data_IF_413917903621
#
_entry.id   IF_413917903621
#
_cell.length_a   1.000
_cell.length_b   1.000
_cell.length_c   1.000
_cell.angle_alpha   90.00
_cell.angle_beta   90.00
_cell.angle_gamma   90.00
#
_symmetry.space_group_name_H-M   'P 1'
#
loop_
_entity.id
_entity.type
_entity.pdbx_description
1 polymer ?
#
# COMPACT_ATOMS: atom_id res chain seq x y z
N UNK A 1 15.48 14.99 10.14
CA UNK A 1 15.44 15.12 8.64
C UNK A 1 16.63 14.96 7.83
N UNK A 2 17.03 13.78 7.95
CA UNK A 2 18.23 13.16 7.35
C UNK A 2 18.66 12.96 5.76
N UNK A 3 17.01 12.56 5.23
CA UNK A 3 16.89 12.24 4.41
C UNK A 3 17.25 10.94 3.79
N UNK A 4 16.52 10.16 4.48
CA UNK A 4 16.24 8.64 4.53
C UNK A 4 14.62 7.95 4.24
N UNK A 5 15.35 6.92 3.65
CA UNK A 5 13.61 6.41 3.22
C UNK A 5 13.15 5.49 4.14
N UNK A 6 11.78 5.54 4.53
CA UNK A 6 11.03 5.36 5.13
C UNK A 6 9.96 4.15 4.60
N UNK A 7 9.79 2.90 5.32
CA UNK A 7 8.90 2.39 4.80
C UNK A 7 7.99 1.36 6.01
N UNK A 8 6.66 1.83 5.78
CA UNK A 8 5.65 0.92 6.88
C UNK A 8 5.03 0.23 6.60
N UNK A 9 5.19 -1.13 6.75
CA UNK A 9 4.04 -1.85 6.74
C UNK A 9 3.31 -2.24 7.56
N UNK A 10 1.65 -2.37 7.14
CA UNK A 10 0.72 -2.99 7.99
C UNK A 10 0.79 -2.37 9.50
N UNK A 11 0.95 -2.47 10.46
CA UNK A 11 1.52 -1.66 11.67
C UNK A 11 2.43 -0.61 12.22
N UNK A 12 3.38 -0.56 11.02
CA UNK A 12 4.19 0.26 10.67
C UNK A 12 3.26 1.67 9.80
N UNK A 13 2.74 1.41 8.60
CA UNK A 13 1.60 2.19 8.06
C UNK A 13 0.93 2.89 9.08
N UNK A 14 0.41 2.35 9.89
CA UNK A 14 -0.65 2.63 11.33
C UNK A 14 -0.15 3.74 12.09
N UNK A 15 0.96 3.62 12.24
CA UNK A 15 1.95 4.74 12.85
C UNK A 15 2.32 5.37 12.33
N UNK A 16 2.81 5.17 11.16
CA UNK A 16 2.76 6.68 9.90
C UNK A 16 1.43 7.49 9.96
N UNK A 17 0.90 6.95 10.23
CA UNK A 17 -0.55 7.98 10.41
C UNK A 17 -0.56 8.36 11.80
N UNK A 18 -0.83 7.83 12.33
CA UNK A 18 -0.88 8.00 13.75
C UNK A 18 0.30 9.02 14.25
N UNK A 19 1.38 8.94 14.01
CA UNK A 19 2.49 10.19 13.98
C UNK A 19 2.55 11.49 13.02
N UNK A 20 1.31 11.57 11.94
CA UNK A 20 1.19 12.14 11.52
C UNK A 20 1.97 12.86 9.95
N UNK A 21 2.82 11.75 9.71
CA UNK A 21 4.31 11.59 8.57
C UNK A 21 3.49 11.74 7.47
N UNK A 22 2.14 10.22 7.31
CA UNK A 22 1.39 10.16 5.90
C UNK A 22 0.01 10.74 6.57
N UNK A 23 -0.71 11.23 5.84
CA UNK A 23 -2.24 11.99 5.92
C UNK A 23 -3.07 10.65 6.13
N UNK A 24 -4.58 10.93 6.88
CA UNK A 24 -5.14 10.20 6.94
C UNK A 24 -5.91 9.06 8.79
N UNK A 25 -6.44 8.24 8.19
CA UNK A 25 -6.47 7.48 9.69
C UNK A 25 -6.68 5.98 9.38
N UNK A 26 -6.55 4.98 10.07
CA UNK A 26 -6.64 3.55 9.62
C UNK A 26 -7.92 3.27 10.91
N UNK A 27 -8.77 2.35 9.97
CA UNK A 27 -10.26 1.90 10.70
C UNK A 27 -9.67 0.21 10.71
N UNK A 28 -10.97 -0.12 11.34
CA UNK A 28 -11.53 -1.40 11.67
C UNK A 28 -12.00 -2.06 9.86
N UNK A 29 -11.30 -3.24 9.44
CA UNK A 29 -12.27 -3.67 8.42
C UNK A 29 -13.78 -3.42 8.67
N UNK A 30 -14.06 -3.22 7.22
CA UNK A 30 -15.66 -3.16 7.39
C UNK A 30 -16.34 -4.42 7.60
N UNK A 31 -15.89 -5.44 6.86
CA UNK A 31 -16.49 -7.20 8.08
C UNK A 31 -16.31 -7.21 9.23
N UNK A 32 -15.67 -6.31 9.94
CA UNK A 32 -15.53 -6.52 11.93
C UNK A 32 -14.64 -7.44 12.40
N UNK A 33 -13.86 -8.15 10.83
CA UNK A 33 -13.04 -9.50 10.69
C UNK A 33 -11.65 -9.60 10.24
N UNK A 34 -10.87 -10.18 11.22
CA UNK A 34 -9.36 -10.54 10.91
C UNK A 34 -9.22 -10.49 9.31
N UNK A 35 -9.11 -9.88 8.23
CA UNK A 35 -8.26 -10.18 6.59
C UNK A 35 -6.82 -11.17 7.11
N UNK A 36 -6.97 -12.57 6.62
CA UNK A 36 -5.58 -13.21 6.22
C UNK A 36 -5.44 -13.99 4.78
N UNK A 37 -4.88 -13.55 3.58
CA UNK A 37 -5.05 -13.94 2.56
C UNK A 37 -4.26 -13.47 1.62
N UNK A 38 -3.95 -14.42 0.72
CA UNK A 38 -3.12 -13.28 -0.91
C UNK A 38 -4.39 -12.84 -1.26
N UNK A 39 -3.81 -11.44 -1.55
CA UNK A 39 -4.65 -10.67 -2.60
C UNK A 39 -4.29 -10.24 -3.17
N UNK A 40 -4.51 -9.55 -4.59
CA UNK A 40 -4.07 -8.87 -5.47
C UNK A 40 -4.04 -6.97 -5.41
N UNK A 41 -2.85 -6.31 -5.83
CA UNK A 41 -2.86 -5.36 -5.54
C UNK A 41 -2.67 -4.45 -7.51
N UNK A 42 -2.93 -3.24 -7.33
CA UNK A 42 -2.51 -2.73 -8.39
C UNK A 42 -1.88 -1.65 -8.30
N UNK A 43 -0.33 -1.37 -9.09
CA UNK A 43 0.49 -0.36 -9.13
C UNK A 43 -0.26 0.78 -9.58
N UNK A 44 -0.60 1.92 -8.96
CA UNK A 44 -0.80 3.02 -9.54
C UNK A 44 0.09 4.17 -10.22
N UNK A 45 0.93 4.15 -9.36
CA UNK A 45 1.99 5.03 -9.60
C UNK A 45 3.50 4.66 -9.22
N UNK A 46 4.19 4.64 -10.00
CA UNK A 46 5.77 3.80 -9.84
C UNK A 46 6.60 5.18 -9.92
N UNK A 47 6.43 6.37 -9.94
CA UNK A 47 7.06 7.45 -10.40
C UNK A 47 7.62 7.65 -8.99
N UNK A 48 7.78 6.43 -7.93
CA UNK A 48 8.91 6.61 -6.75
C UNK A 48 9.60 5.64 -6.68
N UNK A 49 11.07 5.46 -5.67
CA UNK A 49 11.89 4.34 -5.71
C UNK A 49 11.46 3.08 -5.49
N UNK A 50 10.18 3.15 -4.22
CA UNK A 50 9.85 1.81 -4.16
C UNK A 50 9.32 0.81 -5.08
N UNK A 51 8.67 1.41 -5.77
CA UNK A 51 7.80 0.72 -7.30
C UNK A 51 8.58 1.07 -8.12
N UNK A 52 10.19 1.11 -8.31
CA UNK A 52 10.84 1.78 -9.47
C UNK A 52 10.65 0.92 -10.26
N UNK A 53 10.75 -0.67 -9.44
CA UNK A 53 10.99 -1.96 -10.60
C UNK A 53 9.75 -2.73 -10.80
N UNK A 54 8.83 -2.04 -10.96
CA UNK A 54 7.09 -2.26 -11.46
C UNK A 54 7.13 -1.60 -12.38
N UNK A 55 5.67 -1.55 -13.09
CA UNK A 55 5.39 -1.29 -14.14
C UNK A 55 3.47 -0.58 -13.85
N UNK A 56 3.48 0.49 -14.08
CA UNK A 56 2.17 1.12 -13.95
C UNK A 56 0.85 -0.14 -14.59
N UNK A 57 -0.16 0.23 -13.91
CA UNK A 57 -1.15 -0.82 -13.94
C UNK A 57 -0.70 -2.26 -13.47
N UNK A 58 0.72 -2.94 -13.25
CA UNK A 58 1.18 -3.78 -12.77
C UNK A 58 -0.04 -4.63 -11.71
N UNK A 59 0.09 -6.25 -11.88
CA UNK A 59 -0.85 -6.20 -10.58
C UNK A 59 -0.15 -7.30 -10.00
N UNK A 60 -0.18 -7.15 -8.61
CA UNK A 60 1.32 -8.00 -7.80
C UNK A 60 0.09 -8.94 -6.50
N UNK A 61 0.42 -10.21 -6.36
CA UNK A 61 0.04 -10.67 -5.42
C UNK A 61 0.62 -11.07 -4.29
N UNK A 62 0.41 -9.95 -3.67
CA UNK A 62 0.87 -9.76 -1.89
C UNK A 62 0.10 -10.22 -1.09
N UNK A 63 0.39 -10.97 0.10
CA UNK A 63 -0.50 -11.25 1.19
C UNK A 63 -0.96 -10.21 2.47
N UNK A 64 -1.84 -10.06 2.95
CA UNK A 64 -2.27 -9.10 3.85
C UNK A 64 -2.71 -10.17 5.42
N UNK A 65 -2.38 -9.47 6.28
CA UNK A 65 -2.80 -10.10 7.84
C UNK A 65 -3.47 -9.00 8.81
N UNK A 66 -4.27 -8.30 8.47
CA UNK A 66 -5.01 -7.27 9.70
C UNK A 66 -6.63 -7.51 9.83
N UNK A 67 -6.83 -6.60 11.19
CA UNK A 67 -8.17 -6.46 11.71
C UNK A 67 -8.46 -4.91 11.74
N UNK A 68 -7.45 -3.85 11.41
CA UNK A 68 -7.37 -2.51 10.99
C UNK A 68 -6.77 -2.10 9.93
N UNK A 69 -7.09 -2.25 8.66
CA UNK A 69 -6.55 -2.26 7.16
C UNK A 69 -7.69 -1.02 6.46
N UNK A 70 -8.75 -0.50 6.92
CA UNK A 70 -9.76 -0.14 6.50
C UNK A 70 -9.27 1.12 6.20
N UNK A 71 -7.99 2.02 4.81
CA UNK A 71 -8.21 3.40 5.22
C UNK A 71 -9.36 4.50 4.74
N UNK A 72 -8.79 5.89 5.75
CA UNK A 72 -9.99 6.90 5.62
C UNK A 72 -9.03 8.19 5.79
N UNK A 73 -9.77 9.25 5.04
CA UNK A 73 -8.99 10.66 4.55
C UNK A 73 -10.65 11.10 4.36
N UNK A 74 -10.51 12.69 5.25
CA UNK A 74 -11.45 13.38 4.36
C UNK A 74 -11.15 13.48 2.66
N UNK A 75 -12.52 14.37 2.27
CA UNK A 75 -12.52 14.81 1.13
C UNK A 75 -10.72 15.19 -0.02
N UNK A 76 -11.00 16.48 1.00
CA UNK A 76 -9.92 17.80 0.72
C UNK A 76 -8.36 16.41 0.39
N UNK A 77 -8.26 15.91 1.53
CA UNK A 77 -6.86 14.90 1.59
C UNK A 77 -6.75 14.02 0.65
N UNK A 78 -8.02 13.36 0.52
CA UNK A 78 -8.51 12.06 -0.66
C UNK A 78 -8.11 13.22 -1.86
N UNK A 79 -8.29 14.17 -2.87
CA UNK A 79 -8.06 14.92 -3.39
C UNK A 79 -6.81 15.24 -3.79
N UNK A 80 -5.97 15.51 -2.75
CA UNK A 80 -4.39 16.46 -2.17
C UNK A 80 -3.77 15.00 -2.95
N UNK A 81 -4.31 13.87 -2.31
CA UNK A 81 -3.32 12.61 -2.80
C UNK A 81 -3.35 12.12 -4.09
N UNK A 82 -4.69 12.46 -4.63
CA UNK A 82 -4.93 12.28 -6.58
C UNK A 82 -4.29 13.13 -6.74
N UNK A 83 -4.04 14.40 -6.76
CA UNK A 83 -3.30 15.44 -7.82
C UNK A 83 -2.35 15.24 -7.59
N UNK A 84 -1.62 14.67 -6.47
CA UNK A 84 -0.55 14.54 -6.18
C UNK A 84 0.91 13.30 -6.67
N UNK A 85 -0.27 12.56 -6.90
CA UNK A 85 0.34 10.71 -7.40
C UNK A 85 0.65 10.20 -5.62
N UNK A 86 -0.12 10.23 -5.05
CA UNK A 86 0.44 10.37 -3.64
C UNK A 86 -0.04 8.65 -3.39
N UNK A 87 -1.86 8.17 -4.02
CA UNK A 87 -2.27 6.72 -3.91
C UNK A 87 -0.87 6.44 -4.93
N UNK A 88 -0.21 4.91 -4.15
CA UNK A 88 1.07 4.19 -5.05
C UNK A 88 0.07 3.16 -5.48
N UNK A 89 -0.82 2.21 -4.20
CA UNK A 89 -1.54 1.29 -4.65
C UNK A 89 -2.76 0.92 -4.21
N UNK A 90 -3.45 -0.24 -4.94
CA UNK A 90 -5.11 -0.41 -4.28
C UNK A 90 -5.70 -1.59 -4.62
N UNK A 91 -5.93 -2.05 -4.03
CA UNK A 91 -6.88 -3.57 -4.03
C UNK A 91 -7.75 -3.87 -5.47
N UNK A 92 -7.32 -4.91 -6.40
CA UNK A 92 -8.02 -5.05 -7.11
C UNK A 92 -8.51 -6.65 -7.33
N UNK A 93 -8.89 -6.79 -7.97
CA UNK A 93 -9.73 -8.67 -8.60
C UNK A 93 -8.06 -8.95 -9.79
N UNK A 94 -8.19 -10.19 -10.13
CA UNK A 94 -7.34 -10.83 -11.04
C UNK A 94 -7.04 -9.72 -12.40
N UNK A 95 -8.00 -9.41 -12.94
CA UNK A 95 -8.32 -8.42 -13.92
C UNK A 95 -7.74 -7.18 -13.97
N UNK A 96 -7.58 -6.20 -12.58
CA UNK A 96 -7.07 -5.12 -11.92
C UNK A 96 -8.39 -4.15 -11.91
N UNK A 97 -9.43 -5.35 -12.05
CA UNK A 97 -10.48 -4.22 -11.77
C UNK A 97 -10.34 -3.81 -10.10
N UNK A 98 -11.09 -2.53 -9.71
CA UNK A 98 -10.82 -2.18 -8.16
C UNK A 98 -11.83 -3.11 -7.46
N UNK A 99 -11.53 -3.16 -6.49
CA UNK A 99 -12.20 -4.37 -5.77
C UNK A 99 -12.15 -3.68 -4.09
N UNK A 100 -13.16 -3.85 -2.97
CA UNK A 100 -13.27 -3.78 -1.70
C UNK A 100 -12.77 -5.00 -1.08
N UNK A 101 -11.63 -5.09 -0.03
CA UNK A 101 -11.15 -5.51 0.43
C UNK A 101 -11.96 -4.88 1.58
N UNK A 102 -11.80 -4.60 2.43
CA UNK A 102 -11.34 -4.21 3.70
C UNK A 102 -12.18 -2.55 4.12
N UNK A 103 -13.01 -2.31 3.54
CA UNK A 103 -13.72 -0.67 3.51
C UNK A 103 -12.85 0.23 2.96
N UNK A 104 -11.57 0.31 2.69
CA UNK A 104 -10.37 1.64 2.24
C UNK A 104 -11.28 2.20 1.26
N UNK A 105 -11.30 3.65 1.25
CA UNK A 105 -11.68 4.55 0.48
C UNK A 105 -10.83 4.78 -0.66
N UNK A 106 -11.62 4.34 -2.04
CA UNK A 106 -10.89 4.14 -3.70
C UNK A 106 -9.85 3.28 -3.47
N UNK A 107 -10.04 2.18 -2.89
CA UNK A 107 -9.47 0.59 -2.70
C UNK A 107 -8.38 1.08 -2.21
N UNK A 108 -7.96 1.81 -1.31
CA UNK A 108 -6.06 2.80 -1.24
C UNK A 108 -5.59 1.47 -0.38
N UNK A 109 -4.72 0.75 -0.71
CA UNK A 109 -3.80 -0.30 -0.41
C UNK A 109 -2.29 0.05 0.07
N UNK A 110 -1.95 0.96 -0.47
CA UNK A 110 -0.83 2.17 -0.01
C UNK A 110 -0.84 3.50 -0.66
N UNK A 111 0.05 4.39 0.35
CA UNK A 111 0.48 5.63 -0.12
C UNK A 111 1.77 6.41 0.39
N UNK A 112 1.72 6.92 -0.38
CA UNK A 112 3.35 8.08 -0.24
C UNK A 112 3.55 9.46 0.37
N UNK A 113 3.82 9.99 0.98
CA UNK A 113 4.29 11.66 1.07
C UNK A 113 4.80 11.75 0.01
N UNK A 114 4.59 13.62 0.23
CA UNK A 114 4.81 14.38 -1.48
C UNK A 114 6.21 14.34 -1.65
N UNK A 115 7.10 13.94 -0.84
CA UNK A 115 8.33 14.01 -1.21
C UNK A 115 9.02 12.84 -2.00
N UNK A 116 7.82 11.74 -1.77
CA UNK A 116 7.96 10.07 -2.47
C UNK A 116 9.25 9.47 -1.67
N UNK A 117 9.17 9.55 0.01
CA UNK A 117 10.33 9.00 0.48
C UNK A 117 9.39 8.48 1.56
N UNK A 118 8.64 8.34 2.67
CA UNK A 118 7.98 7.87 3.24
C UNK A 118 6.34 7.40 2.42
N UNK A 119 6.88 5.46 2.76
CA UNK A 119 5.50 4.86 2.16
C UNK A 119 5.26 3.97 3.34
N UNK A 120 3.65 3.86 3.13
CA UNK A 120 2.98 2.81 4.02
C UNK A 120 1.49 2.27 2.94
N UNK A 121 1.81 0.99 3.72
CA UNK A 121 0.82 0.31 2.94
C UNK A 121 0.38 -0.70 3.98
N UNK A 122 -0.47 -1.67 3.42
CA UNK A 122 -1.16 -2.79 4.50
C UNK A 122 -1.05 -3.69 3.78
N UNK A 123 -0.93 -4.19 2.87
CA UNK A 123 0.00 -5.34 2.13
C UNK A 123 1.48 -6.02 3.05
N UNK A 124 1.80 -6.97 2.59
CA UNK A 124 3.00 -7.59 3.17
C UNK A 124 3.87 -7.86 2.28
N UNK A 125 4.57 -6.80 1.97
CA UNK A 125 5.85 -7.32 0.63
C UNK A 125 7.04 -8.19 1.00
N UNK A 126 7.32 -8.66 2.36
CA UNK A 126 8.30 -9.31 3.13
C UNK A 126 8.02 -10.71 2.99
N UNK A 127 6.10 -10.76 2.92
CA UNK A 127 6.08 -12.50 3.11
C UNK A 127 6.06 -12.69 1.48
N UNK A 128 5.94 -12.37 0.49
CA UNK A 128 5.92 -12.56 -0.44
C UNK A 128 7.32 -12.39 -1.61
N UNK A 129 8.68 -13.05 -0.97
CA UNK A 129 9.76 -12.79 -1.18
C UNK A 129 10.23 -13.94 -2.06
N UNK A 130 9.47 -15.18 -1.82
CA UNK A 130 9.50 -16.81 -2.48
C UNK A 130 8.43 -17.34 -2.97
N UNK A 131 9.09 -18.00 -3.75
CA UNK A 131 8.10 -18.60 -4.77
C UNK A 131 7.42 -19.62 -4.02
N UNK A 132 7.69 -19.98 -2.91
CA UNK A 132 7.58 -21.28 -1.95
C UNK A 132 6.76 -20.63 -1.00
N UNK A 133 6.24 -19.25 -1.05
CA UNK A 133 5.48 -18.50 0.09
C UNK A 133 4.01 -18.06 -0.65
N UNK A 134 4.32 -18.42 -1.90
CA UNK A 134 2.68 -18.38 -3.21
C UNK A 134 3.43 -17.35 -3.73
N UNK A 135 4.07 -16.36 -4.07
CA UNK A 135 4.40 -15.18 -4.13
C UNK A 135 5.61 -14.89 -4.43
N UNK A 136 6.41 -14.49 -5.18
CA UNK A 136 7.96 -13.30 -5.35
C UNK A 136 7.11 -11.69 -5.91
N UNK A 137 6.39 -11.26 -6.15
CA UNK A 137 6.02 -9.94 -6.46
C UNK A 137 6.74 -9.25 -5.26
N UNK A 138 6.90 -9.65 -4.00
CA UNK A 138 7.38 -8.19 -2.75
C UNK A 138 8.70 -8.07 -2.79
N UNK A 139 9.40 -8.83 -3.39
CA UNK A 139 10.88 -8.81 -3.75
C UNK A 139 10.88 -8.28 -4.67
N UNK A 140 10.45 -7.74 -5.86
CA UNK A 140 9.87 -6.56 -6.84
C UNK A 140 10.21 -5.55 -6.20
N UNK A 141 9.24 -4.93 -5.27
CA UNK A 141 9.15 -4.20 -4.75
C UNK A 141 10.10 -3.37 -3.74
N UNK A 142 10.25 -4.64 -3.20
CA UNK A 142 11.58 -4.26 -1.98
C UNK A 142 12.50 -3.74 -2.80
N UNK A 143 13.05 -4.39 -4.23
CA UNK A 143 14.38 -4.06 -4.89
C UNK A 143 14.68 -2.97 -5.12
N UNK A 144 13.30 -2.06 -5.08
CA UNK A 144 13.24 -0.78 -5.92
C UNK A 144 14.36 0.11 -4.37
N UNK A 145 14.44 -0.36 -3.11
CA UNK A 145 15.05 0.23 -2.36
C UNK A 145 16.67 -0.26 -2.74
N UNK A 146 17.09 -1.21 -3.35
CA UNK A 146 18.55 -1.85 -3.22
C UNK A 146 19.51 -0.83 -4.52
N UNK A 147 18.34 0.03 -5.68
CA UNK A 147 18.89 0.25 -6.41
C UNK A 147 19.44 2.02 -6.42
#
# INVERSE_FOLDING_TARGET
KQGGLTLGICNGFQMLLELGLLPGAMLRNSSMSFISKITNIKVISNNNIFLSQTKNNEILRIPVAHGEGNYFADKNTLKALNDNEQIILKYCDEKGVPTDLNGSQQNIAGICDKNKRIFGLMPHPERACESMLGSNDGLKMLKGFLC
#
